data_IF_426553390998
#
_entry.id   IF_426553390998
#
_cell.length_a   1.000
_cell.length_b   1.000
_cell.length_c   1.000
_cell.angle_alpha   90.00
_cell.angle_beta   90.00
_cell.angle_gamma   90.00
#
_symmetry.space_group_name_H-M   'P 1'
#
loop_
_entity.id
_entity.type
_entity.pdbx_description
1 polymer ?
#
# COMPACT_ATOMS: atom_id res chain seq x y z
N UNK A 1 -15.94 -24.84 4.65
CA UNK A 1 -15.95 -24.39 3.73
C UNK A 1 -15.02 -22.96 4.49
N UNK A 2 -13.73 -22.88 5.07
CA UNK A 2 -13.00 -21.89 5.53
C UNK A 2 -13.24 -20.55 4.52
N UNK A 3 -13.43 -19.40 5.74
CA UNK A 3 -13.39 -17.99 4.92
C UNK A 3 -12.05 -17.77 5.23
N UNK A 4 -11.93 -17.40 4.19
CA UNK A 4 -10.57 -16.48 3.70
C UNK A 4 -10.91 -15.45 4.24
N UNK A 5 -9.86 -14.83 5.36
CA UNK A 5 -9.92 -13.67 6.04
C UNK A 5 -9.19 -12.42 5.47
N UNK A 6 -9.26 -11.01 5.84
CA UNK A 6 -8.32 -10.26 5.64
C UNK A 6 -7.13 -10.24 6.73
N UNK A 7 -5.79 -10.00 6.27
CA UNK A 7 -5.60 -9.65 7.25
C UNK A 7 -5.51 -8.63 8.33
N UNK A 8 -5.38 -7.15 7.85
CA UNK A 8 -6.40 -6.08 8.75
C UNK A 8 -7.74 -5.90 7.77
N UNK A 9 -8.86 -5.79 8.62
CA UNK A 9 -9.85 -5.29 8.20
C UNK A 9 -10.20 -3.91 9.27
N UNK A 10 -11.13 -3.30 8.51
CA UNK A 10 -11.36 -1.65 9.88
C UNK A 10 -12.55 -1.11 9.33
N UNK A 11 -13.46 -0.67 10.24
CA UNK A 11 -14.35 -0.19 9.61
C UNK A 11 -14.47 1.16 10.36
N UNK A 12 -13.73 1.53 11.25
CA UNK A 12 -13.44 2.69 11.96
C UNK A 12 -13.76 4.10 10.94
N UNK A 13 -13.85 5.28 11.47
CA UNK A 13 -13.76 6.71 10.76
C UNK A 13 -12.72 7.20 10.34
N UNK A 14 -11.76 7.04 11.07
CA UNK A 14 -10.08 6.98 10.76
C UNK A 14 -9.57 5.87 11.45
N UNK A 15 -8.51 5.90 10.64
CA UNK A 15 -7.25 4.73 10.43
C UNK A 15 -6.29 5.26 9.70
N UNK A 16 -5.21 5.27 10.68
CA UNK A 16 -3.83 5.37 10.54
C UNK A 16 -3.08 4.54 10.52
N UNK A 17 -2.46 3.68 9.49
CA UNK A 17 -2.27 2.78 9.73
C UNK A 17 -0.55 2.83 8.57
N UNK A 18 0.63 3.06 9.78
CA UNK A 18 1.78 3.06 9.38
C UNK A 18 2.81 2.27 9.56
N UNK A 19 3.68 2.11 8.92
CA UNK A 19 5.37 1.17 9.07
C UNK A 19 4.78 -0.46 9.89
N UNK A 20 3.57 -1.17 8.93
CA UNK A 20 3.31 -2.42 9.23
C UNK A 20 4.08 -3.25 7.81
N UNK A 21 3.87 -5.21 8.78
CA UNK A 21 4.14 -5.82 7.76
C UNK A 21 2.70 -6.76 7.52
N UNK A 22 1.71 -6.30 6.61
CA UNK A 22 1.08 -7.13 6.31
C UNK A 22 1.12 -8.13 5.12
N UNK A 23 1.55 -9.29 5.60
CA UNK A 23 2.07 -10.44 4.52
C UNK A 23 1.67 -11.77 5.10
N UNK A 24 1.05 -12.42 4.78
CA UNK A 24 0.79 -14.04 5.37
C UNK A 24 1.78 -15.05 4.84
N UNK A 25 2.84 -14.55 3.74
CA UNK A 25 3.76 -15.66 3.80
C UNK A 25 3.36 -16.68 1.95
N UNK A 26 4.39 -16.99 1.88
CA UNK A 26 4.09 -18.05 0.39
C UNK A 26 2.88 -18.57 0.21
N UNK A 27 2.66 -19.45 1.49
CA UNK A 27 1.01 -20.29 1.41
C UNK A 27 -0.13 -19.29 2.16
N UNK A 28 0.28 -18.19 2.27
CA UNK A 28 -0.90 -16.54 2.74
C UNK A 28 -2.40 -17.69 1.56
N UNK A 29 -3.67 -17.25 2.07
CA UNK A 29 -4.54 -17.25 1.59
C UNK A 29 -5.50 -16.00 1.82
N UNK A 30 -4.70 -15.24 2.28
CA UNK A 30 -5.83 -13.88 2.39
C UNK A 30 -7.06 -13.46 1.42
N UNK A 31 -8.32 -12.97 1.83
CA UNK A 31 -8.85 -12.34 0.87
C UNK A 31 -8.17 -10.87 0.28
N UNK A 32 -8.47 -10.13 1.35
CA UNK A 32 -7.66 -8.69 0.85
C UNK A 32 -6.62 -8.73 2.38
N UNK A 33 -5.60 -8.06 1.64
CA UNK A 33 -4.56 -7.99 2.99
C UNK A 33 -4.91 -6.32 3.53
N UNK A 34 -5.53 -5.34 2.76
CA UNK A 34 -5.67 -4.64 3.80
C UNK A 34 -7.67 -4.17 3.23
N UNK A 35 -8.66 -4.18 4.03
CA UNK A 35 -9.85 -4.11 3.72
C UNK A 35 -10.27 -2.50 4.54
N UNK A 36 -11.19 -1.52 4.34
CA UNK A 36 -11.49 -0.61 4.95
C UNK A 36 -12.74 -0.17 4.22
N UNK A 37 -13.46 -1.41 4.36
CA UNK A 37 -14.99 -1.25 3.46
C UNK A 37 -16.16 -0.20 3.52
N UNK A 38 -15.93 0.55 4.38
CA UNK A 38 -17.11 1.78 4.87
C UNK A 38 -16.47 2.88 4.61
N UNK A 39 -14.90 3.11 3.67
CA UNK A 39 -14.67 4.13 3.21
C UNK A 39 -14.15 4.99 4.76
N UNK A 40 -14.13 6.23 5.06
CA UNK A 40 -14.00 7.39 6.16
C UNK A 40 -12.57 7.72 5.67
N UNK A 41 -11.97 8.21 6.50
CA UNK A 41 -10.86 8.93 6.31
C UNK A 41 -9.58 7.75 6.69
N UNK A 42 -8.51 7.29 6.31
CA UNK A 42 -6.92 6.71 5.72
C UNK A 42 -6.08 7.38 5.72
N UNK A 43 -5.17 7.17 6.11
CA UNK A 43 -3.65 7.07 6.22
C UNK A 43 -2.72 6.15 5.93
N UNK A 44 -2.27 5.29 5.00
CA UNK A 44 -1.51 4.54 4.64
C UNK A 44 -0.44 4.81 4.39
N UNK A 45 0.31 4.59 5.18
CA UNK A 45 2.04 5.37 4.98
C UNK A 45 3.26 4.33 5.47
N UNK A 46 3.99 4.19 4.42
CA UNK A 46 5.57 3.46 5.11
C UNK A 46 4.80 1.91 5.00
N UNK A 47 3.96 1.15 4.51
CA UNK A 47 3.52 -0.18 4.76
C UNK A 47 3.99 -1.10 3.55
N UNK A 48 4.15 -2.13 4.27
CA UNK A 48 4.54 -3.36 3.35
C UNK A 48 3.37 -4.54 3.12
N UNK A 49 3.05 -4.57 2.42
CA UNK A 49 1.54 -4.95 1.93
C UNK A 49 1.53 -6.69 1.05
N UNK A 50 1.48 -7.34 1.39
CA UNK A 50 1.87 -8.33 0.23
C UNK A 50 0.88 -9.54 0.17
N UNK A 51 0.41 -10.13 -0.76
CA UNK A 51 -0.30 -11.00 -1.47
C UNK A 51 0.43 -11.92 -1.95
N UNK A 52 0.06 -13.48 -1.64
CA UNK A 52 0.99 -14.56 -1.96
C UNK A 52 0.22 -14.95 -3.24
N UNK A 53 0.89 -16.05 -4.19
CA UNK A 53 0.50 -16.12 -5.33
C UNK A 53 -0.74 -17.09 -4.66
N UNK A 54 -0.85 -17.85 -3.99
CA UNK A 54 -2.07 -19.10 -3.56
C UNK A 54 -3.41 -17.78 -3.11
N UNK A 55 -3.52 -16.14 -3.56
CA UNK A 55 -4.65 -16.10 -2.88
C UNK A 55 -5.97 -15.98 -4.43
N UNK A 56 -7.17 -16.59 -4.33
CA UNK A 56 -7.88 -16.18 -5.15
C UNK A 56 -8.27 -14.75 -5.85
N UNK A 57 -8.33 -13.80 -4.41
CA UNK A 57 -8.84 -12.41 -4.67
C UNK A 57 -7.58 -11.62 -5.27
N UNK A 58 -7.60 -11.14 -6.76
CA UNK A 58 -6.36 -10.08 -7.36
C UNK A 58 -6.56 -8.94 -6.60
N UNK A 59 -7.57 -8.14 -5.58
CA UNK A 59 -6.94 -7.34 -4.63
C UNK A 59 -6.29 -7.30 -3.69
N UNK A 60 -5.25 -6.50 -3.25
CA UNK A 60 -4.41 -6.17 -2.36
C UNK A 60 -5.12 -5.63 -1.31
N UNK A 61 -5.67 -4.38 -1.38
CA UNK A 61 -6.37 -3.20 -1.21
C UNK A 61 -7.58 -2.93 -1.18
N UNK A 62 -8.35 -2.81 -0.71
CA UNK A 62 -10.03 -2.35 -1.00
C UNK A 62 -10.32 -1.23 0.22
N UNK A 63 -11.18 -0.74 -1.06
CA UNK A 63 -11.31 0.90 0.15
C UNK A 63 -12.78 1.04 -0.75
N UNK A 64 -13.70 1.23 0.52
CA UNK A 64 -15.35 1.32 0.61
C UNK A 64 -16.30 0.45 -0.03
N UNK A 65 -15.53 -0.76 -0.48
CA UNK A 65 -16.42 -2.02 -0.65
C UNK A 65 -17.94 -2.64 -0.26
N UNK A 66 -18.20 -2.19 1.13
CA UNK A 66 -19.57 -2.35 1.73
C UNK A 66 -20.22 -0.95 1.94
N UNK A 67 -19.67 -0.10 1.12
CA UNK A 67 -20.35 1.65 0.93
C UNK A 67 -19.98 2.58 1.72
N UNK A 68 -20.26 3.62 1.72
CA UNK A 68 -20.17 4.71 2.38
C UNK A 68 -20.92 5.00 3.79
N UNK A 69 -20.17 4.64 4.98
CA UNK A 69 -20.99 4.77 6.12
C UNK A 69 -20.42 5.95 7.22
N UNK A 70 -19.39 6.81 6.58
CA UNK A 70 -18.88 8.13 7.11
C UNK A 70 -19.15 9.36 6.22
N UNK A 71 -20.00 10.35 6.84
CA UNK A 71 -20.07 11.59 6.06
C UNK A 71 -18.64 11.84 4.84
N UNK A 72 -17.47 11.56 5.36
CA UNK A 72 -15.98 12.37 4.78
C UNK A 72 -15.32 10.94 4.30
N UNK A 73 -14.75 11.04 3.28
CA UNK A 73 -14.52 9.65 2.86
C UNK A 73 -12.58 10.15 2.16
N UNK A 74 -11.42 10.04 2.66
CA UNK A 74 -10.37 9.94 1.62
C UNK A 74 -8.93 9.04 2.04
N UNK A 75 -8.76 8.33 1.00
CA UNK A 75 -7.37 7.51 1.15
C UNK A 75 -6.21 8.08 0.97
N UNK A 76 -5.30 8.63 1.48
CA UNK A 76 -4.39 8.88 1.24
C UNK A 76 -2.51 7.69 1.59
N UNK A 77 -2.28 6.88 0.48
CA UNK A 77 -1.89 5.95 0.26
C UNK A 77 -0.46 6.29 -0.48
N UNK A 78 0.33 6.32 0.33
CA UNK A 78 1.96 6.93 0.61
C UNK A 78 3.00 6.05 0.79
N UNK A 79 4.21 5.98 -0.20
CA UNK A 79 5.46 5.62 -0.07
C UNK A 79 5.30 4.33 0.56
N UNK A 80 4.19 3.02 0.16
CA UNK A 80 4.30 1.49 0.41
C UNK A 80 4.61 0.63 -0.57
N UNK A 81 4.82 -0.22 -0.34
CA UNK A 81 5.66 -1.21 -0.84
C UNK A 81 4.50 -2.41 -0.97
N UNK A 82 3.52 -2.24 -2.20
CA UNK A 82 2.36 -3.35 -2.27
C UNK A 82 3.36 -4.52 -3.19
N UNK A 83 3.15 -5.56 -2.83
CA UNK A 83 3.43 -7.03 -3.73
C UNK A 83 2.22 -8.06 -3.84
N UNK A 84 2.61 -8.56 -5.20
CA UNK A 84 1.93 -9.57 -5.30
C UNK A 84 2.86 -10.82 -6.03
N UNK A 85 2.46 -11.90 -5.50
CA UNK A 85 3.33 -13.15 -5.98
C UNK A 85 2.10 -14.02 -6.93
N UNK A 86 1.04 -13.30 -7.09
CA UNK A 86 0.51 -14.28 -7.83
C UNK A 86 0.78 -14.14 -9.59
N UNK A 87 0.36 -15.30 -10.37
CA UNK A 87 0.98 -15.73 -11.51
C UNK A 87 0.12 -14.87 -12.99
N UNK A 88 -1.46 -13.83 -12.21
CA UNK A 88 -2.36 -13.43 -12.64
C UNK A 88 -2.52 -12.13 -12.40
N UNK A 89 -3.01 -11.12 -13.33
CA UNK A 89 -3.24 -9.50 -12.96
C UNK A 89 -3.90 -9.60 -11.88
N UNK A 90 -2.94 -8.53 -10.99
CA UNK A 90 -3.32 -7.91 -9.35
C UNK A 90 -3.94 -6.18 -9.73
N UNK A 91 -4.69 -6.58 -9.04
CA UNK A 91 -4.77 -5.08 -8.81
C UNK A 91 -5.16 -4.75 -7.08
N UNK A 92 -3.20 -3.74 -7.23
CA UNK A 92 -3.15 -2.96 -5.96
C UNK A 92 -4.21 -2.40 -4.99
N UNK A 93 -4.55 -1.17 -5.67
CA UNK A 93 -5.67 -0.68 -5.27
C UNK A 93 -6.96 -1.08 -5.49
N UNK A 94 -8.09 -1.36 -5.23
CA UNK A 94 -9.39 -1.23 -5.75
C UNK A 94 -10.39 -0.11 -4.94
N UNK A 95 -10.73 0.96 -5.35
CA UNK A 95 -11.67 1.91 -5.09
C UNK A 95 -12.98 1.65 -5.55
N UNK A 96 -14.47 1.36 -4.53
CA UNK A 96 -15.82 1.52 -5.07
C UNK A 96 -16.16 2.86 -5.00
N UNK A 97 -15.66 3.75 -6.05
CA UNK A 97 -16.23 5.28 -5.94
C UNK A 97 -17.10 5.55 -6.31
N UNK A 98 -18.21 4.34 -6.83
CA UNK A 98 -19.80 4.38 -7.13
C UNK A 98 -20.26 4.30 -5.80
N UNK A 99 -19.59 3.91 -4.57
CA UNK A 99 -20.17 4.08 -3.65
C UNK A 99 -19.59 4.91 -2.37
N UNK A 100 -18.64 5.74 -2.47
CA UNK A 100 -17.99 6.60 -1.77
C UNK A 100 -18.74 7.81 -2.20
N UNK A 101 -18.86 9.02 -1.07
CA UNK A 101 -18.88 10.48 -1.79
C UNK A 101 -18.77 10.64 -2.66
N UNK A 102 -19.33 11.98 -3.54
CA UNK A 102 -18.67 12.46 -4.67
C UNK A 102 -17.47 13.08 -4.57
N UNK A 103 -17.43 13.67 -3.36
CA UNK A 103 -16.02 14.65 -2.90
C UNK A 103 -15.11 13.37 -2.49
N UNK A 104 -15.04 12.35 -2.02
CA UNK A 104 -14.06 11.75 -1.51
C UNK A 104 -12.71 11.64 -2.30
N UNK A 105 -11.25 11.96 -1.73
CA UNK A 105 -10.50 12.20 -2.05
C UNK A 105 -9.52 10.74 -2.40
N UNK A 106 -8.94 10.44 -3.23
CA UNK A 106 -8.07 9.38 -3.14
C UNK A 106 -6.51 9.83 -3.84
N UNK A 107 -5.79 9.56 -3.04
CA UNK A 107 -4.24 9.85 -3.51
C UNK A 107 -3.35 8.65 -3.06
N UNK A 108 -2.70 8.23 -4.52
CA UNK A 108 -1.59 7.49 -4.49
C UNK A 108 -0.27 7.79 -4.90
N UNK A 109 0.85 8.12 -3.86
CA UNK A 109 1.82 8.88 -3.78
C UNK A 109 3.09 8.10 -3.74
N UNK A 110 4.62 7.97 -4.54
CA UNK A 110 5.50 7.51 -4.09
C UNK A 110 5.63 5.96 -3.72
N UNK A 111 4.45 4.88 -4.04
CA UNK A 111 3.95 3.60 -3.80
C UNK A 111 4.97 2.83 -4.66
N UNK A 112 5.52 1.50 -4.39
CA UNK A 112 6.51 0.43 -5.12
C UNK A 112 5.06 -0.51 -5.62
N UNK A 113 4.93 -1.17 -6.61
CA UNK A 113 3.79 -1.81 -6.93
C UNK A 113 4.68 -3.23 -7.62
N UNK A 114 4.91 -4.08 -6.96
CA UNK A 114 5.79 -5.07 -7.30
C UNK A 114 5.07 -6.38 -7.57
N UNK A 115 4.75 -6.91 -9.15
CA UNK A 115 4.43 -7.83 -9.35
C UNK A 115 3.45 -7.70 -11.05
N UNK A 116 2.75 -8.75 -11.16
CA UNK A 116 2.06 -8.64 -12.51
C UNK A 116 0.74 -7.90 -12.21
N UNK A 117 0.37 -6.60 -12.73
CA UNK A 117 -0.84 -5.99 -12.16
C UNK A 117 -0.60 -4.17 -12.34
N UNK A 118 -1.48 -3.81 -11.73
CA UNK A 118 -1.67 -1.90 -11.87
C UNK A 118 -2.00 -1.63 -10.26
N UNK A 119 -1.34 -0.52 -9.98
CA UNK A 119 -1.72 0.10 -8.84
C UNK A 119 -3.30 0.23 -9.20
N UNK A 120 -3.76 0.97 -9.75
CA UNK A 120 -5.29 1.50 -9.74
C UNK A 120 -6.06 0.88 -11.68
N UNK A 121 -6.74 0.90 -11.74
CA UNK A 121 -7.89 0.86 -12.88
C UNK A 121 -8.66 2.34 -13.18
N UNK A 122 -9.05 2.38 -11.96
CA UNK A 122 -9.69 3.87 -11.72
C UNK A 122 -9.51 5.23 -12.55
N UNK A 123 -9.84 6.43 -13.56
CA UNK A 123 -9.70 7.60 -13.62
C UNK A 123 -9.80 8.26 -12.42
N UNK A 124 -9.77 8.30 -11.73
CA UNK A 124 -10.20 9.10 -10.59
C UNK A 124 -9.39 9.39 -9.38
N UNK A 125 -8.36 10.61 -8.84
CA UNK A 125 -7.74 10.14 -7.97
C UNK A 125 -6.48 11.53 -8.51
N UNK A 126 -5.38 11.44 -7.27
CA UNK A 126 -4.10 11.80 -7.54
C UNK A 126 -3.18 10.49 -7.42
N UNK A 127 -2.79 10.36 -8.32
CA UNK A 127 -1.67 9.47 -8.21
C UNK A 127 -0.11 9.74 -9.36
N UNK A 128 0.58 10.25 -8.03
CA UNK A 128 2.49 10.67 -8.52
C UNK A 128 3.62 9.59 -7.85
N UNK A 129 4.42 9.88 -8.54
CA UNK A 129 5.56 9.20 -8.15
C UNK A 129 5.44 7.15 -7.69
N UNK A 130 4.79 6.79 -8.64
CA UNK A 130 4.20 5.35 -8.32
C UNK A 130 5.05 4.82 -9.17
N UNK A 131 5.73 3.57 -8.98
CA UNK A 131 6.72 3.20 -9.29
C UNK A 131 5.81 1.20 -9.53
N UNK A 132 6.02 0.75 -10.94
CA UNK A 132 5.46 -0.37 -11.21
C UNK A 132 6.56 -1.13 -11.29
N UNK A 133 7.04 -2.30 -10.33
CA UNK A 133 8.32 -3.28 -10.63
C UNK A 133 7.69 -4.56 -11.17
N UNK A 134 8.43 -5.10 -12.25
CA UNK A 134 8.00 -6.43 -12.37
C UNK A 134 8.57 -7.55 -11.07
N UNK A 135 7.74 -8.96 -11.22
CA UNK A 135 8.25 -9.90 -10.02
C UNK A 135 10.02 -10.15 -9.75
N UNK A 136 10.71 -10.23 -9.32
CA UNK A 136 12.12 -10.30 -8.77
C UNK A 136 12.62 -9.19 -8.93
N UNK A 137 12.20 -8.16 -8.76
CA UNK A 137 12.98 -6.97 -8.13
C UNK A 137 12.97 -6.65 -6.90
N UNK A 138 12.92 -7.54 -5.73
CA UNK A 138 13.44 -7.14 -4.69
C UNK A 138 14.48 -8.39 -3.99
N UNK A 139 14.93 -7.77 -2.72
CA UNK A 139 16.38 -8.00 -2.67
C UNK A 139 15.92 -9.56 -2.27
N UNK A 140 15.74 -10.12 -1.00
CA UNK A 140 15.25 -11.67 -1.06
C UNK A 140 13.67 -11.61 0.09
N UNK A 141 12.58 -11.41 -0.94
CA UNK A 141 11.62 -11.83 -0.10
C UNK A 141 11.26 -12.84 1.15
N UNK A 142 12.01 -13.92 0.19
CA UNK A 142 11.75 -14.99 1.03
C UNK A 142 12.10 -14.89 2.69
N UNK A 143 13.20 -13.81 3.01
CA UNK A 143 13.75 -13.91 4.07
C UNK A 143 13.19 -12.47 4.65
N UNK A 144 12.21 -11.83 3.59
CA UNK A 144 11.54 -10.75 4.34
C UNK A 144 12.33 -9.32 3.72
N UNK A 145 13.16 -9.00 3.19
CA UNK A 145 13.52 -8.55 2.41
C UNK A 145 13.18 -7.87 1.45
N UNK A 146 12.90 -6.90 1.81
CA UNK A 146 11.52 -6.16 0.57
C UNK A 146 11.98 -4.83 -0.30
N UNK A 147 13.49 -4.33 0.13
CA UNK A 147 14.30 -3.87 -0.41
C UNK A 147 14.03 -3.98 -1.94
N UNK A 148 14.14 -2.86 -3.01
CA UNK A 148 13.99 -3.14 -4.29
C UNK A 148 15.42 -3.06 -4.62
N UNK A 149 15.88 -3.79 -5.51
CA UNK A 149 17.06 -3.75 -6.19
C UNK A 149 17.51 -2.64 -7.33
N UNK A 150 18.57 -1.85 -7.29
CA UNK A 150 19.01 -0.67 -7.55
C UNK A 150 18.02 0.48 -7.38
N UNK A 151 17.97 1.08 -6.18
CA UNK A 151 16.91 1.30 -5.69
C UNK A 151 17.46 2.96 -5.98
N UNK A 152 18.74 3.00 -5.92
CA UNK A 152 19.07 4.17 -6.58
C UNK A 152 18.92 5.14 -7.54
N UNK A 153 17.91 4.24 -8.81
CA UNK A 153 17.46 5.00 -10.08
C UNK A 153 16.46 5.00 -9.52
N UNK A 154 15.94 4.17 -8.49
CA UNK A 154 14.03 4.93 -8.22
C UNK A 154 13.82 6.55 -7.83
N UNK A 155 14.76 7.13 -7.33
CA UNK A 155 14.86 8.07 -6.83
C UNK A 155 14.64 9.28 -7.41
N UNK A 156 14.54 9.12 -8.99
CA UNK A 156 14.19 10.41 -9.74
C UNK A 156 12.59 9.79 -10.05
N UNK A 157 12.29 9.33 -9.46
CA UNK A 157 10.29 9.08 -9.85
C UNK A 157 9.93 9.61 -8.62
N UNK A 158 10.49 9.74 -7.33
CA UNK A 158 9.36 10.53 -6.35
C UNK A 158 8.86 11.73 -6.81
N UNK A 159 7.83 11.98 -6.25
CA UNK A 159 7.46 13.15 -5.99
C UNK A 159 7.42 13.58 -5.13
N UNK A 160 7.04 15.01 -4.15
CA UNK A 160 6.82 15.59 -3.58
C UNK A 160 5.52 15.41 -2.39
N UNK A 161 5.70 14.72 -1.59
CA UNK A 161 4.63 13.72 -0.71
C UNK A 161 3.68 14.68 -0.01
N UNK A 162 4.49 16.13 0.34
CA UNK A 162 3.88 16.77 1.06
C UNK A 162 2.87 16.37 2.46
N UNK A 163 2.03 17.07 2.83
CA UNK A 163 0.79 16.96 3.93
C UNK A 163 -0.64 16.32 3.41
N UNK A 164 -1.50 15.90 3.90
CA UNK A 164 -3.12 15.86 3.63
C UNK A 164 -3.77 16.27 4.96
N UNK A 165 -4.59 16.79 4.99
CA UNK A 165 -5.60 17.70 6.18
C UNK A 165 -4.41 17.65 7.62
N UNK A 166 -3.51 18.06 7.40
CA UNK A 166 -2.41 18.63 8.13
C UNK A 166 -1.43 16.88 8.72
N UNK A 167 -1.77 16.53 7.91
CA UNK A 167 -0.64 15.24 8.75
C UNK A 167 -0.11 14.53 7.08
N UNK A 168 1.83 14.59 7.93
CA UNK A 168 2.68 14.34 6.82
C UNK A 168 2.63 12.68 5.59
N UNK A 169 2.74 13.22 4.21
CA UNK A 169 2.70 11.79 3.60
C UNK A 169 4.23 11.17 3.46
N UNK A 170 5.59 11.64 4.16
CA UNK A 170 6.65 11.48 3.99
C UNK A 170 6.63 10.30 4.96
N UNK A 171 7.31 9.42 5.08
CA UNK A 171 7.17 8.78 6.51
C UNK A 171 8.86 9.24 7.27
N UNK A 172 8.00 8.95 8.69
CA UNK A 172 9.02 9.49 9.54
C UNK A 172 9.52 7.88 10.10
N UNK A 173 9.51 6.69 9.80
CA UNK A 173 9.98 5.59 10.09
C UNK A 173 9.94 4.33 9.23
N UNK A 174 10.51 3.37 9.49
CA UNK A 174 10.55 2.58 8.50
C UNK A 174 9.73 1.19 9.29
N UNK A 175 9.10 0.23 8.72
CA UNK A 175 9.26 -1.03 9.49
C UNK A 175 11.11 -1.95 9.11
N UNK A 176 10.87 -2.65 10.66
CA UNK A 176 12.01 -3.60 11.34
C UNK A 176 11.66 -4.48 11.73
N UNK A 177 12.24 -5.54 11.29
CA UNK A 177 12.01 -7.53 11.73
C UNK A 177 12.53 -7.29 13.28
N UNK A 178 12.41 -8.16 13.90
CA UNK A 178 10.43 -8.97 13.69
C UNK A 178 9.58 -7.98 13.94
N UNK A 179 9.69 -7.54 14.65
CA UNK A 179 8.12 -6.82 14.97
C UNK A 179 8.98 -5.00 15.34
N UNK A 180 8.94 -4.05 15.12
CA UNK A 180 9.69 -3.10 15.22
C UNK A 180 9.40 -1.86 14.56
N UNK A 181 9.71 -0.68 14.75
CA UNK A 181 9.95 0.31 13.86
C UNK A 181 11.47 0.93 14.18
N UNK A 182 11.81 1.88 13.19
CA UNK A 182 13.26 2.30 13.40
C UNK A 182 13.02 3.88 12.61
N UNK A 183 13.44 5.13 12.96
CA UNK A 183 13.41 6.12 12.92
C UNK A 183 14.10 6.91 12.01
N UNK A 184 13.18 7.82 10.70
CA UNK A 184 14.14 7.86 9.51
C UNK A 184 14.31 9.53 10.12
N UNK A 185 15.95 9.51 10.02
CA UNK A 185 16.26 10.96 9.29
C UNK A 185 15.97 11.66 7.78
N UNK A 186 15.42 12.40 8.22
CA UNK A 186 14.66 13.11 6.41
C UNK A 186 15.73 12.59 5.75
N UNK A 187 15.71 12.45 4.61
CA UNK A 187 16.47 11.96 3.79
C UNK A 187 16.95 13.31 2.60
N UNK A 188 18.01 13.34 2.20
CA UNK A 188 18.41 14.26 0.82
C UNK A 188 17.08 13.91 -0.28
N UNK A 189 16.69 12.83 -0.31
CA UNK A 189 16.30 12.06 -1.55
C UNK A 189 15.38 10.83 -1.24
N UNK A 190 13.97 11.20 -1.35
CA UNK A 190 13.00 10.04 -0.87
C UNK A 190 12.61 8.77 -2.22
N UNK A 191 12.53 7.66 -1.42
CA UNK A 191 12.64 6.60 -2.42
C UNK A 191 10.92 6.30 -2.51
N UNK A 192 10.64 5.98 -3.73
CA UNK A 192 9.22 5.11 -3.69
C UNK A 192 9.16 3.88 -2.88
N UNK A 193 8.51 3.87 -2.13
CA UNK A 193 8.21 2.49 -1.39
C UNK A 193 8.52 2.79 0.44
N UNK A 194 8.41 1.60 0.71
CA UNK A 194 7.77 1.66 2.30
C UNK A 194 9.81 2.07 3.16
N UNK A 195 10.61 1.06 2.67
CA UNK A 195 11.83 0.83 2.88
C UNK A 195 12.67 2.42 1.82
N UNK A 196 13.31 2.79 3.18
CA UNK A 196 14.41 3.92 2.72
C UNK A 196 15.65 4.34 3.25
N UNK A 197 15.84 3.04 3.83
CA UNK A 197 17.04 3.02 4.49
C UNK A 197 17.71 1.53 4.01
N UNK A 198 19.04 1.25 3.82
CA UNK A 198 20.32 0.31 3.80
C UNK A 198 20.50 -0.18 2.11
N UNK A 199 20.44 0.93 1.66
CA UNK A 199 21.14 0.95 0.07
C UNK A 199 22.35 1.64 -0.11
#
# INVERSE_FOLDING_TARGET
>A
MYKRQHLLKSRARYNDIRYNLLYDGPQGEASYELDLPNGGLAFVVGNIIGQSANTQNPTVIAYGAEGNAWPESALYLAHNTLLSDRHTGTLFLRTWADRLPADAEIVGINNLSVGLGSLTLINGGDYRGNVPLPPGTLQDPDTLDFRPLGAGLLRKFTAPAGNARSVALEPEAEFVLPIGTRPLPAPAEWLPGALQSGY
#
